data_IF_644027316669
#
_entry.id   IF_644027316669
#
_cell.length_a   1.000
_cell.length_b   1.000
_cell.length_c   1.000
_cell.angle_alpha   90.00
_cell.angle_beta   90.00
_cell.angle_gamma   90.00
#
_symmetry.space_group_name_H-M   'P 1'
#
loop_
_entity.id
_entity.type
_entity.pdbx_description
1 polymer ?
#
# COMPACT_ATOMS: atom_id res chain seq x y z
N UNK A 1 -45.82 8.58 -2.69
CA UNK A 1 -45.18 9.52 -3.23
C UNK A 1 -43.63 9.21 -3.53
N UNK A 2 -43.21 10.36 -4.31
CA UNK A 2 -42.09 9.86 -4.98
C UNK A 2 -41.32 10.34 -4.05
N UNK A 3 -39.87 9.55 -4.14
CA UNK A 3 -39.16 9.70 -2.89
C UNK A 3 -38.70 11.11 -2.86
N UNK A 4 -38.08 11.66 -1.65
CA UNK A 4 -38.00 12.68 -1.90
C UNK A 4 -36.11 13.36 -2.10
N UNK A 5 -36.12 13.96 -2.76
CA UNK A 5 -34.51 14.81 -3.55
C UNK A 5 -33.96 14.76 -2.55
N UNK A 6 -32.67 13.83 -2.82
CA UNK A 6 -31.35 13.73 -1.82
C UNK A 6 -30.69 15.29 -1.54
N UNK A 7 -30.67 15.71 -0.07
CA UNK A 7 -30.25 16.75 0.15
C UNK A 7 -28.66 17.20 -0.47
N UNK A 8 -28.29 18.03 -1.18
CA UNK A 8 -26.91 17.95 -2.02
C UNK A 8 -26.31 19.41 -1.08
N UNK A 9 -25.05 19.03 -0.97
CA UNK A 9 -24.15 20.09 0.23
C UNK A 9 -22.67 20.06 -0.82
N UNK A 10 -22.00 21.39 -1.28
CA UNK A 10 -21.09 21.42 -1.58
C UNK A 10 -20.11 22.41 -0.83
N UNK A 11 -18.87 21.75 -1.07
CA UNK A 11 -17.83 22.34 -0.33
C UNK A 11 -16.64 22.12 -0.84
N UNK A 12 -15.67 23.32 -0.59
CA UNK A 12 -14.29 23.46 -1.66
C UNK A 12 -13.62 23.50 0.04
N UNK A 13 -12.51 22.35 0.10
CA UNK A 13 -11.49 22.32 1.06
C UNK A 13 -10.16 22.91 0.63
N UNK A 14 -9.62 23.43 1.40
CA UNK A 14 -8.36 23.69 0.88
C UNK A 14 -6.87 22.91 0.44
N UNK A 15 -7.38 21.66 0.99
CA UNK A 15 -6.12 19.97 0.78
C UNK A 15 -7.19 18.63 0.65
N UNK A 16 -6.43 17.81 0.20
CA UNK A 16 -6.88 16.61 0.48
C UNK A 16 -7.36 16.12 2.19
N UNK A 17 -6.31 16.85 2.81
CA UNK A 17 -6.74 16.23 4.39
C UNK A 17 -7.16 17.11 4.96
N UNK A 18 -8.11 18.18 4.22
CA UNK A 18 -8.90 19.15 4.80
C UNK A 18 -10.29 18.73 4.41
N UNK A 19 -10.30 18.11 2.79
CA UNK A 19 -11.82 17.06 2.69
C UNK A 19 -11.78 16.10 3.69
N UNK A 20 -10.84 15.37 3.90
CA UNK A 20 -11.19 13.80 4.51
C UNK A 20 -11.55 14.66 6.17
N UNK A 21 -10.81 15.54 6.59
CA UNK A 21 -11.08 15.69 7.87
C UNK A 21 -12.76 16.57 8.16
N UNK A 22 -13.37 17.35 7.30
CA UNK A 22 -14.63 17.37 6.75
C UNK A 22 -15.50 16.42 6.46
N UNK A 23 -14.88 15.56 5.70
CA UNK A 23 -15.99 14.32 5.51
C UNK A 23 -16.14 13.72 6.65
N UNK A 24 -15.35 13.49 7.53
CA UNK A 24 -14.92 12.79 8.92
C UNK A 24 -16.15 13.54 9.75
N UNK A 25 -15.78 14.50 10.02
CA UNK A 25 -16.90 15.48 10.69
C UNK A 25 -18.18 15.64 10.48
N UNK A 26 -18.57 15.44 9.33
CA UNK A 26 -20.18 15.33 8.83
C UNK A 26 -20.40 13.90 9.22
N UNK A 27 -19.46 12.88 8.63
CA UNK A 27 -19.73 11.50 8.83
C UNK A 27 -20.14 11.43 10.76
N UNK A 28 -19.26 11.98 11.53
CA UNK A 28 -19.59 11.82 12.95
C UNK A 28 -20.86 12.71 13.33
N UNK A 29 -21.44 13.35 13.11
CA UNK A 29 -22.33 14.13 13.17
C UNK A 29 -23.82 13.32 13.00
N UNK A 30 -23.63 12.28 11.73
CA UNK A 30 -24.90 11.76 10.88
C UNK A 30 -24.74 10.47 12.08
N UNK A 31 -23.70 9.81 12.70
CA UNK A 31 -23.78 8.80 13.42
C UNK A 31 -24.66 9.41 14.64
N UNK A 32 -24.18 10.68 15.49
CA UNK A 32 -24.85 11.14 16.54
C UNK A 32 -26.50 11.01 16.15
N UNK A 33 -26.97 11.19 14.95
CA UNK A 33 -28.08 11.24 14.86
C UNK A 33 -28.74 10.01 14.44
N UNK A 34 -27.73 8.71 15.05
CA UNK A 34 -28.41 7.71 14.42
C UNK A 34 -28.42 6.72 13.44
N UNK A 35 -27.59 7.42 12.60
CA UNK A 35 -27.17 6.30 10.83
C UNK A 35 -25.95 5.79 11.22
N UNK A 36 -26.51 4.81 10.71
CA UNK A 36 -25.52 3.67 10.27
C UNK A 36 -24.68 3.58 9.63
N UNK A 37 -23.11 3.44 10.10
CA UNK A 37 -22.04 3.63 9.10
C UNK A 37 -22.15 3.01 7.78
N UNK A 38 -22.66 1.77 7.82
CA UNK A 38 -22.55 0.86 6.62
C UNK A 38 -24.20 1.47 5.30
N UNK A 39 -24.71 2.80 5.90
CA UNK A 39 -25.47 3.68 4.95
C UNK A 39 -24.86 4.47 4.34
N UNK A 40 -23.52 4.87 4.86
CA UNK A 40 -22.55 5.72 4.42
C UNK A 40 -21.47 5.57 3.52
N UNK A 41 -21.07 6.22 2.67
CA UNK A 41 -20.16 5.68 1.75
C UNK A 41 -19.40 7.12 1.40
N UNK A 42 -17.69 6.83 1.15
CA UNK A 42 -16.95 8.19 0.68
C UNK A 42 -16.73 7.28 -0.92
N UNK A 43 -16.81 8.32 -2.16
CA UNK A 43 -16.22 8.06 -3.28
C UNK A 43 -15.34 8.94 -3.76
N UNK A 44 -14.34 8.70 -4.21
CA UNK A 44 -13.17 9.41 -5.02
C UNK A 44 -12.55 8.43 -6.40
N UNK A 45 -12.70 9.32 -7.21
CA UNK A 45 -11.63 8.87 -8.73
C UNK A 45 -10.55 7.48 -8.15
N UNK A 46 -9.87 7.87 -7.26
CA UNK A 46 -8.35 7.74 -7.18
C UNK A 46 -7.98 7.16 -5.72
N UNK A 47 -8.48 6.22 -5.09
CA UNK A 47 -8.35 5.97 -3.63
C UNK A 47 -6.90 6.29 -3.59
N UNK A 48 -5.65 5.77 -3.80
CA UNK A 48 -4.69 5.98 -3.07
C UNK A 48 -3.90 7.58 -2.87
N UNK A 49 -4.77 8.23 -3.59
CA UNK A 49 -4.31 9.93 -3.50
C UNK A 49 -5.06 10.04 -2.06
N UNK A 50 -6.10 9.67 -1.04
CA UNK A 50 -7.05 10.07 -0.72
C UNK A 50 -6.86 8.79 0.14
N UNK A 51 -6.36 7.94 0.37
CA UNK A 51 -6.40 6.38 1.57
C UNK A 51 -5.73 6.92 2.54
N UNK A 52 -4.36 7.59 2.44
CA UNK A 52 -3.94 7.97 3.34
C UNK A 52 -4.63 8.91 5.45
N UNK A 53 -4.86 9.89 4.19
CA UNK A 53 -5.67 10.98 4.94
C UNK A 53 -7.11 10.77 5.68
N UNK A 54 -7.65 9.77 4.78
CA UNK A 54 -8.71 9.07 5.34
C UNK A 54 -8.88 8.39 6.67
N UNK A 55 -8.36 7.10 6.04
CA UNK A 55 -7.65 6.52 7.56
C UNK A 55 -6.98 6.64 8.82
N UNK A 56 -6.24 8.11 8.27
CA UNK A 56 -6.28 9.06 10.03
C UNK A 56 -7.43 9.36 10.34
N UNK A 57 -7.89 10.36 9.87
CA UNK A 57 -8.96 11.34 10.13
C UNK A 57 -10.13 10.37 10.71
N UNK A 58 -10.38 9.44 9.51
CA UNK A 58 -11.32 8.06 10.33
C UNK A 58 -11.29 7.21 11.41
N UNK A 59 -10.02 6.95 11.84
CA UNK A 59 -9.31 6.56 13.03
C UNK A 59 -9.53 7.48 13.83
N UNK A 60 -9.04 8.94 13.82
CA UNK A 60 -9.23 9.85 15.01
C UNK A 60 -10.90 10.71 15.24
N UNK A 61 -11.70 10.10 14.87
CA UNK A 61 -12.96 10.30 14.71
C UNK A 61 -13.91 8.70 15.05
N UNK A 62 -12.90 7.78 15.36
CA UNK A 62 -13.58 6.35 15.81
C UNK A 62 -14.74 6.17 14.69
N UNK A 63 -14.27 6.00 13.36
CA UNK A 63 -15.48 6.18 12.59
C UNK A 63 -14.77 4.54 11.66
N UNK A 64 -15.66 3.88 11.54
CA UNK A 64 -14.80 1.97 11.45
C UNK A 64 -15.49 2.39 9.17
N UNK A 65 -13.99 1.80 8.89
CA UNK A 65 -13.58 2.26 7.70
C UNK A 65 -13.76 0.96 7.05
N UNK A 66 -13.96 0.76 5.19
CA UNK A 66 -14.19 -0.73 5.06
C UNK A 66 -13.75 0.41 3.45
N UNK A 67 -12.63 -0.41 3.15
CA UNK A 67 -11.56 -0.23 1.88
C UNK A 67 -11.85 -0.82 0.82
N UNK A 68 -12.72 -0.79 -0.29
CA UNK A 68 -12.77 -1.35 -1.42
C UNK A 68 -11.95 -1.13 -2.60
N UNK A 69 -10.99 -1.46 -1.70
CA UNK A 69 -9.50 -1.41 -2.99
C UNK A 69 -8.49 -2.39 -2.78
N UNK A 70 -7.96 -3.43 -3.72
CA UNK A 70 -7.17 -4.47 -4.04
C UNK A 70 -5.65 -3.66 -3.16
N UNK A 71 -5.52 -4.61 -1.32
CA UNK A 71 -4.24 -4.43 -0.83
C UNK A 71 -3.46 -5.06 -1.43
N UNK A 72 -2.05 -4.83 -2.00
CA UNK A 72 -0.73 -5.92 -2.11
C UNK A 72 -0.26 -5.86 -1.41
N UNK A 73 0.76 -7.32 -0.95
CA UNK A 73 1.68 -7.10 -0.20
C UNK A 73 2.83 -7.20 -0.79
N UNK A 74 3.13 -5.81 -1.85
CA UNK A 74 4.15 -5.47 -2.25
C UNK A 74 5.27 -5.06 -1.08
N UNK A 75 4.67 -3.77 -0.53
CA UNK A 75 5.73 -3.46 1.08
C UNK A 75 5.74 -4.29 2.04
N UNK A 76 5.61 -5.81 1.98
CA UNK A 76 5.31 -6.77 3.36
C UNK A 76 6.98 -6.73 3.66
N UNK A 77 6.50 -6.95 5.20
CA UNK A 77 8.11 -7.49 5.93
C UNK A 77 8.85 -9.36 4.56
N UNK A 78 7.52 -9.79 4.79
CA UNK A 78 7.83 -11.14 3.69
C UNK A 78 8.51 -10.85 2.37
N UNK A 79 8.05 -9.99 1.10
CA UNK A 79 8.69 -9.32 0.10
C UNK A 79 9.34 -8.47 0.26
N UNK A 80 9.77 -7.88 1.25
CA UNK A 80 11.22 -7.18 1.60
C UNK A 80 12.57 -8.02 1.62
N UNK A 81 11.84 -8.92 2.52
CA UNK A 81 12.64 -10.24 2.63
C UNK A 81 13.56 -10.76 1.67
N UNK A 82 12.37 -11.22 0.66
CA UNK A 82 12.74 -12.00 -0.48
C UNK A 82 13.51 -10.96 -1.74
N UNK A 83 12.57 -9.77 -2.09
CA UNK A 83 13.49 -8.49 -2.53
C UNK A 83 14.79 -8.22 -2.14
N UNK A 84 15.37 -8.35 -0.75
CA UNK A 84 16.40 -8.24 -0.67
C UNK A 84 17.67 -8.99 -0.51
N UNK A 85 17.18 -10.51 -0.52
CA UNK A 85 17.96 -11.57 -0.51
C UNK A 85 18.25 -11.81 -2.42
N UNK A 86 17.03 -11.26 -3.11
CA UNK A 86 17.39 -10.97 -5.24
C UNK A 86 18.71 -10.23 -4.96
N UNK A 87 17.94 -9.17 -4.47
CA UNK A 87 19.25 -7.99 -4.57
C UNK A 87 20.98 -8.23 -4.44
N UNK A 88 20.80 -9.26 -3.48
CA UNK A 88 22.09 -9.66 -2.78
C UNK A 88 22.35 -10.43 -4.01
N UNK A 89 21.92 -11.42 -4.18
CA UNK A 89 22.10 -12.63 -5.16
C UNK A 89 22.94 -11.95 -6.60
N UNK A 90 22.02 -10.89 -7.20
CA UNK A 90 22.08 -10.12 -8.31
C UNK A 90 23.67 -9.47 -8.00
N UNK A 91 24.54 -8.98 -6.63
CA UNK A 91 25.20 -8.14 -6.62
C UNK A 91 25.40 -6.70 -6.24
N UNK A 92 23.61 -6.48 -5.74
CA UNK A 92 23.66 -5.21 -5.03
C UNK A 92 24.54 -4.96 -4.03
N UNK A 93 25.00 -3.58 -3.13
CA UNK A 93 25.60 -3.21 -1.95
C UNK A 93 24.60 -4.13 -0.91
N UNK A 94 25.84 -4.67 -0.06
CA UNK A 94 25.39 -5.61 1.13
C UNK A 94 24.98 -4.89 1.89
N UNK A 95 25.71 -3.78 2.09
CA UNK A 95 25.57 -2.73 3.73
C UNK A 95 23.87 -2.56 3.58
N UNK A 96 23.51 -2.28 2.49
CA UNK A 96 22.14 -2.02 2.21
C UNK A 96 21.08 -3.00 2.57
N UNK A 97 21.27 -4.14 1.92
CA UNK A 97 20.45 -5.43 1.83
C UNK A 97 20.63 -6.11 2.66
N UNK A 98 21.91 -6.15 3.67
CA UNK A 98 21.58 -6.92 5.01
C UNK A 98 21.09 -5.86 5.89
N UNK A 99 21.07 -5.08 6.05
CA UNK A 99 20.42 -3.94 7.22
C UNK A 99 19.18 -4.04 6.60
N UNK A 100 18.31 -3.52 5.70
CA UNK A 100 16.85 -4.74 5.03
C UNK A 100 16.27 -5.47 5.67
N UNK A 101 17.11 -6.54 5.37
CA UNK A 101 17.08 -7.81 5.74
C UNK A 101 16.88 -7.91 7.26
N UNK A 102 17.49 -7.86 8.11
CA UNK A 102 17.72 -7.67 9.16
C UNK A 102 16.56 -6.72 9.79
N UNK A 103 16.35 -5.60 9.53
CA UNK A 103 15.01 -5.34 9.89
C UNK A 103 13.77 -5.21 9.24
N UNK A 104 13.61 -6.90 8.47
CA UNK A 104 12.43 -7.08 8.28
C UNK A 104 11.70 -7.89 9.70
N UNK A 105 12.57 -8.11 11.06
CA UNK A 105 11.91 -8.97 11.76
C UNK A 105 11.71 -10.44 11.39
N UNK A 106 12.03 -11.10 10.36
CA UNK A 106 11.89 -12.11 10.10
C UNK A 106 13.60 -12.62 10.25
N UNK A 107 14.30 -12.09 10.61
CA UNK A 107 15.51 -13.07 10.96
C UNK A 107 15.81 -13.52 12.65
N UNK A 108 16.04 -14.40 13.17
CA UNK A 108 16.24 -14.77 14.23
C UNK A 108 17.29 -13.89 15.19
N UNK A 109 17.33 -12.69 15.00
CA UNK A 109 17.69 -11.51 15.63
C UNK A 109 17.45 -10.93 16.73
N UNK A 110 17.48 -10.71 17.78
CA UNK A 110 17.19 -9.69 18.77
C UNK A 110 17.56 -8.51 18.05
N UNK A 111 16.47 -7.09 18.91
CA UNK A 111 16.41 -5.51 18.58
C UNK A 111 18.05 -5.15 18.95
N UNK A 112 18.21 -5.69 20.00
CA UNK A 112 19.61 -4.71 20.50
C UNK A 112 21.00 -5.35 19.08
N UNK A 113 20.69 -6.70 18.64
CA UNK A 113 21.91 -7.13 17.32
C UNK A 113 21.60 -6.62 16.32
N UNK A 114 20.17 -6.72 15.55
CA UNK A 114 19.89 -5.60 14.67
C UNK A 114 20.49 -4.13 14.70
N UNK A 115 20.25 -3.41 15.82
CA UNK A 115 20.94 -2.14 16.00
C UNK A 115 22.29 -2.10 16.30
N UNK A 116 22.90 -2.83 16.18
CA UNK A 116 24.14 -3.21 16.88
C UNK A 116 24.64 -3.49 15.64
N UNK A 117 24.54 -4.39 14.48
CA UNK A 117 24.62 -4.30 13.13
C UNK A 117 24.52 -2.66 12.22
N UNK A 118 23.35 -2.58 12.51
CA UNK A 118 23.19 -1.00 11.72
C UNK A 118 24.04 -0.03 11.94
N UNK A 119 24.34 -0.11 13.36
CA UNK A 119 25.38 1.05 13.40
C UNK A 119 26.81 0.75 13.28
N UNK A 120 27.06 -0.55 13.68
CA UNK A 120 28.37 -0.82 12.81
C UNK A 120 28.68 -0.74 11.46
N UNK A 121 27.61 -0.68 10.49
CA UNK A 121 27.70 -0.52 9.42
C UNK A 121 28.07 0.69 8.68
N UNK A 122 27.14 1.60 9.94
CA UNK A 122 26.68 2.88 9.27
C UNK A 122 28.34 3.72 9.74
N UNK A 123 29.23 3.13 10.64
CA UNK A 123 30.65 3.59 11.40
C UNK A 123 31.56 3.27 10.38
N UNK A 124 31.23 2.12 9.74
CA UNK A 124 32.29 1.52 9.32
C UNK A 124 32.39 1.04 7.78
N UNK A 125 31.25 1.78 7.31
CA UNK A 125 31.15 1.36 5.94
C UNK A 125 31.73 0.06 5.41
N UNK A 126 31.44 -1.43 5.47
CA UNK A 126 32.53 -2.22 5.20
C UNK A 126 31.73 -2.78 3.98
N UNK A 127 32.52 -3.17 3.14
CA UNK A 127 32.56 -3.16 2.11
C UNK A 127 32.21 -4.81 1.93
N UNK A 128 32.14 -5.56 0.76
CA UNK A 128 31.93 -6.76 0.40
C UNK A 128 32.83 -7.77 0.62
N UNK A 129 34.11 -7.47 0.80
CA UNK A 129 35.36 -8.62 1.25
C UNK A 129 34.96 -8.71 3.01
N UNK A 130 35.39 -7.10 3.89
CA UNK A 130 34.59 -6.86 5.14
C UNK A 130 33.64 -7.05 5.56
N UNK A 131 32.49 -7.61 4.93
CA UNK A 131 31.16 -8.50 5.58
C UNK A 131 31.69 -9.80 5.81
N UNK A 132 32.19 -10.23 4.98
CA UNK A 132 32.55 -11.71 5.44
C UNK A 132 33.93 -12.05 6.40
N UNK A 133 34.35 -10.81 6.80
CA UNK A 133 35.39 -11.17 7.87
C UNK A 133 34.69 -10.69 9.20
N UNK A 134 35.26 -11.51 9.98
CA UNK A 134 34.79 -11.20 11.63
C UNK A 134 35.10 -9.40 11.52
N UNK A 135 33.48 -9.01 12.31
CA UNK A 135 33.95 -7.70 12.59
C UNK A 135 35.03 -7.50 14.18
N UNK A 136 35.65 -7.07 14.10
CA UNK A 136 36.57 -6.49 14.80
C UNK A 136 36.90 -5.34 15.55
N UNK A 137 36.67 -4.27 14.73
CA UNK A 137 36.93 -3.00 14.93
C UNK A 137 35.70 -2.24 15.94
N UNK A 138 35.98 -0.87 17.08
CA UNK A 138 35.72 -1.00 18.05
C UNK A 138 33.90 -0.01 17.56
N UNK A 139 32.61 -0.38 18.18
CA UNK A 139 31.43 -0.10 17.84
C UNK A 139 31.29 1.77 17.60
N UNK A 140 32.02 2.42 18.66
CA UNK A 140 32.18 3.29 18.50
C UNK A 140 33.06 4.17 17.75
N UNK A 141 33.69 3.96 16.66
CA UNK A 141 34.43 4.12 15.67
C UNK A 141 36.00 4.25 16.04
N UNK A 142 36.38 5.33 15.47
CA UNK A 142 37.79 5.82 15.66
C UNK A 142 38.13 6.02 17.24
N UNK A 143 38.93 5.89 18.16
CA UNK A 143 39.26 6.21 19.38
C UNK A 143 40.38 5.11 19.46
N UNK A 144 41.16 5.75 20.85
CA UNK A 144 42.51 4.76 21.43
C UNK A 144 41.69 3.95 23.00
N UNK A 145 40.58 3.67 22.85
CA UNK A 145 40.26 4.11 24.01
C UNK A 145 39.89 2.24 24.21
N UNK A 146 40.42 1.30 25.14
CA UNK A 146 40.01 -0.14 25.72
C UNK A 146 38.91 -0.28 25.20
N UNK A 147 38.12 -1.38 24.87
CA UNK A 147 37.08 -1.80 24.48
C UNK A 147 36.12 -1.66 26.12
N UNK A 148 35.49 -1.01 26.19
CA UNK A 148 34.37 -1.31 27.69
C UNK A 148 33.70 -2.99 27.41
N UNK A 149 33.26 -3.14 28.34
CA UNK A 149 32.41 -4.52 28.36
C UNK A 149 31.07 -4.14 27.71
N UNK A 150 30.58 -2.79 27.56
CA UNK A 150 28.96 -2.77 26.87
C UNK A 150 29.68 -2.70 25.66
N UNK A 151 30.78 -1.95 24.86
CA UNK A 151 31.26 -2.03 23.83
C UNK A 151 31.70 -3.53 22.93
N UNK A 152 31.66 -3.87 23.98
CA UNK A 152 32.64 -5.42 23.75
C UNK A 152 31.03 -6.60 23.42
N UNK A 153 30.34 -6.33 24.39
CA UNK A 153 28.38 -6.94 24.01
C UNK A 153 28.39 -6.56 22.76
N UNK A 154 28.38 -4.91 22.30
CA UNK A 154 27.54 -4.73 21.10
C UNK A 154 28.49 -5.13 19.39
N UNK A 155 30.01 -5.43 19.59
CA UNK A 155 30.37 -5.60 19.07
C UNK A 155 29.90 -7.44 18.84
N UNK A 156 30.29 -7.94 20.03
CA UNK A 156 29.68 -9.36 20.00
C UNK A 156 27.90 -9.76 19.15
N UNK A 157 27.33 -8.33 19.13
CA UNK A 157 25.94 -8.38 18.83
C UNK A 157 25.55 -8.21 17.78
N UNK A 158 26.87 -7.39 16.91
CA UNK A 158 26.71 -7.08 15.55
C UNK A 158 27.81 -8.22 14.95
N UNK A 159 28.09 -8.78 15.37
CA UNK A 159 29.23 -9.52 15.01
C UNK A 159 27.81 -11.66 15.18
N UNK A 160 27.79 -11.43 15.73
CA UNK A 160 26.50 -12.47 15.63
C UNK A 160 25.52 -12.29 14.40
N UNK A 161 25.08 -11.24 14.34
CA UNK A 161 23.62 -10.52 13.40
C UNK A 161 24.84 -10.77 11.84
N UNK A 162 25.74 -10.18 11.70
CA UNK A 162 26.39 -10.49 10.33
C UNK A 162 26.90 -11.68 10.03
N UNK A 163 27.18 -13.30 11.13
CA UNK A 163 27.27 -14.18 10.27
C UNK A 163 26.15 -15.15 10.17
N UNK A 164 25.22 -14.67 11.20
CA UNK A 164 23.98 -15.51 10.33
C UNK A 164 23.68 -15.20 9.31
N UNK A 165 23.50 -13.18 8.63
CA UNK A 165 22.96 -12.66 7.35
C UNK A 165 23.94 -13.60 6.42
N UNK A 166 25.50 -13.47 6.44
CA UNK A 166 26.33 -13.66 5.68
C UNK A 166 26.07 -14.90 5.16
N UNK A 167 26.23 -15.67 6.15
CA UNK A 167 26.47 -17.21 6.09
C UNK A 167 25.18 -17.88 5.43
N UNK A 168 23.77 -17.68 5.77
CA UNK A 168 23.12 -17.50 4.73
C UNK A 168 23.24 -16.89 3.20
N UNK A 169 23.44 -15.71 2.81
CA UNK A 169 23.51 -15.73 2.15
C UNK A 169 24.23 -16.07 0.74
N UNK A 170 25.58 -16.19 1.45
CA UNK A 170 26.56 -17.12 0.51
C UNK A 170 26.24 -18.27 0.19
N UNK A 171 25.55 -18.91 0.75
CA UNK A 171 25.23 -20.21 1.10
C UNK A 171 23.63 -20.14 -0.25
N UNK A 172 22.88 -19.31 -0.20
CA UNK A 172 22.08 -19.48 -1.01
C UNK A 172 22.71 -18.84 -2.22
N UNK A 173 23.70 -18.21 -2.33
CA UNK A 173 24.52 -17.16 -3.69
C UNK A 173 24.95 -19.07 -4.62
N UNK A 174 25.63 -19.93 -3.55
CA UNK A 174 26.43 -20.77 -4.13
C UNK A 174 25.33 -21.91 -4.87
N UNK A 175 23.83 -21.91 -4.10
CA UNK A 175 22.90 -22.96 -4.63
C UNK A 175 22.05 -22.40 -5.78
N UNK A 176 22.41 -21.00 -6.03
CA UNK A 176 21.47 -20.16 -7.13
C UNK A 176 22.07 -20.20 -8.30
N UNK A 177 23.51 -20.38 -8.26
CA UNK A 177 24.14 -20.25 -9.43
C UNK A 177 23.87 -21.36 -10.57
N UNK A 178 23.42 -20.37 -11.83
CA UNK A 178 22.99 -20.99 -13.22
C UNK A 178 21.06 -21.95 -13.04
N UNK A 179 20.64 -21.56 -12.15
CA UNK A 179 20.01 -22.39 -11.43
C UNK A 179 18.33 -21.78 -12.04
N UNK A 180 17.49 -22.95 -12.49
CA UNK A 180 15.44 -22.82 -12.82
C UNK A 180 15.30 -21.79 -11.85
N UNK A 181 14.36 -21.48 -12.48
CA UNK A 181 13.28 -20.61 -11.65
C UNK A 181 12.99 -21.53 -10.55
N UNK A 182 12.70 -23.04 -10.47
CA UNK A 182 12.02 -23.60 -9.24
C UNK A 182 13.05 -23.62 -8.43
N UNK A 183 14.29 -23.52 -8.90
CA UNK A 183 15.50 -23.74 -7.88
C UNK A 183 15.66 -22.35 -7.29
N UNK A 184 15.42 -21.71 -7.67
CA UNK A 184 15.42 -20.24 -7.62
C UNK A 184 14.61 -19.65 -6.02
N UNK A 185 13.60 -20.08 -6.63
CA UNK A 185 12.06 -20.48 -5.05
C UNK A 185 12.62 -20.98 -4.25
N UNK A 186 12.83 -22.12 -4.05
CA UNK A 186 13.38 -23.53 -3.39
C UNK A 186 14.22 -22.60 -2.59
N UNK A 187 15.13 -22.48 -3.31
CA UNK A 187 16.54 -22.19 -2.20
C UNK A 187 16.26 -20.39 -1.63
N UNK A 188 15.38 -19.47 -2.68
CA UNK A 188 15.01 -18.28 -1.30
C UNK A 188 14.25 -19.09 -0.29
N UNK A 189 13.07 -20.39 -0.13
CA UNK A 189 12.45 -20.20 0.73
C UNK A 189 13.61 -21.32 1.61
N UNK A 190 14.19 -21.91 1.73
CA UNK A 190 15.11 -22.47 2.29
C UNK A 190 15.70 -21.27 2.82
N UNK A 191 16.53 -20.52 2.80
CA UNK A 191 16.93 -19.46 3.11
C UNK A 191 16.56 -18.55 4.12
N UNK A 192 14.76 -18.22 3.68
CA UNK A 192 14.24 -17.80 4.78
C UNK A 192 13.78 -18.42 6.36
N UNK A 193 13.44 -20.11 5.84
CA UNK A 193 13.72 -20.62 7.03
C UNK A 193 14.93 -20.95 7.69
N UNK A 194 16.04 -20.90 7.27
CA UNK A 194 17.74 -20.74 7.69
C UNK A 194 17.91 -19.08 8.93
N UNK A 195 17.52 -18.77 7.86
CA UNK A 195 17.08 -17.00 9.11
C UNK A 195 16.23 -17.41 10.35
N UNK A 196 15.04 -18.06 10.33
CA UNK A 196 14.33 -18.74 11.49
C UNK A 196 12.82 -17.73 11.25
N UNK A 197 12.82 -17.33 9.72
CA UNK A 197 11.51 -16.53 9.54
C UNK A 197 10.01 -17.34 9.23
N UNK A 198 9.97 -18.28 9.54
CA UNK A 198 8.88 -18.60 10.08
C UNK A 198 8.11 -18.38 11.62
N UNK A 199 9.39 -18.99 12.72
CA UNK A 199 9.17 -18.43 13.78
C UNK A 199 9.06 -17.06 14.47
N UNK A 200 9.88 -16.48 13.69
CA UNK A 200 9.65 -14.52 13.62
C UNK A 200 8.49 -14.57 12.85
N UNK A 201 8.16 -14.97 12.46
CA UNK A 201 6.86 -14.26 11.65
C UNK A 201 5.77 -14.69 12.56
N UNK A 202 5.58 -15.89 13.16
CA UNK A 202 4.45 -16.07 14.22
C UNK A 202 4.89 -15.32 15.21
N UNK A 203 5.70 -15.03 15.72
CA UNK A 203 6.45 -14.25 17.00
C UNK A 203 5.68 -12.68 16.64
N UNK A 204 5.87 -12.42 15.06
CA UNK A 204 5.22 -10.51 14.88
C UNK A 204 3.55 -10.75 14.49
N UNK A 205 2.90 -11.98 14.07
CA UNK A 205 1.54 -11.95 14.38
C UNK A 205 1.31 -12.14 15.54
N UNK A 206 1.57 -12.20 16.12
CA UNK A 206 1.24 -12.14 18.13
C UNK A 206 1.63 -11.02 18.47
N UNK A 207 2.66 -10.41 18.28
CA UNK A 207 2.80 -9.16 18.69
C UNK A 207 1.83 -8.04 18.15
N UNK A 208 1.69 -8.05 16.82
CA UNK A 208 0.65 -7.26 15.95
C UNK A 208 -0.44 -7.88 16.60
N UNK A 209 -1.03 -8.70 17.09
CA UNK A 209 -2.20 -9.11 17.33
C UNK A 209 -2.33 -8.25 18.85
N UNK A 210 -1.37 -8.32 19.58
CA UNK A 210 -1.59 -7.69 20.94
C UNK A 210 -1.93 -6.50 20.90
N UNK A 211 -0.77 -5.61 19.74
CA UNK A 211 -0.78 -4.31 19.49
C UNK A 211 -1.75 -3.42 19.07
N UNK A 212 -2.56 -4.23 18.45
CA UNK A 212 -3.02 -3.90 17.13
C UNK A 212 -4.71 -4.42 16.76
N UNK A 213 -4.71 -5.71 17.64
CA UNK A 213 -5.91 -6.53 17.44
C UNK A 213 -5.83 -7.43 16.37
N UNK A 214 -6.61 -8.35 16.42
CA UNK A 214 -7.28 -9.85 15.16
C UNK A 214 -6.71 -9.05 14.03
N UNK A 215 -7.17 -8.07 13.04
CA UNK A 215 -7.03 -8.38 11.81
C UNK A 215 -6.18 -7.46 11.66
N UNK A 216 -5.34 -7.30 12.47
CA UNK A 216 -4.15 -6.84 11.76
C UNK A 216 -3.36 -7.82 11.81
N UNK A 217 -3.15 -8.42 12.85
CA UNK A 217 -2.63 -10.04 12.81
C UNK A 217 -2.51 -10.65 11.54
N UNK A 218 -4.26 -10.95 11.26
CA UNK A 218 -4.48 -12.21 10.04
C UNK A 218 -3.93 -11.02 8.85
N UNK A 219 -4.05 -10.15 8.76
CA UNK A 219 -3.33 -9.09 7.15
C UNK A 219 -1.89 -9.60 7.41
N UNK A 220 -1.00 -9.47 8.86
CA UNK A 220 0.19 -10.10 8.73
C UNK A 220 0.56 -11.29 8.18
N UNK A 221 -0.38 -12.28 8.86
CA UNK A 221 -0.40 -13.69 8.41
C UNK A 221 -0.70 -13.78 6.76
N UNK A 222 -1.61 -13.00 6.21
CA UNK A 222 -1.75 -13.01 4.86
C UNK A 222 -0.39 -12.90 4.05
N UNK A 223 -0.33 -11.58 4.23
CA UNK A 223 1.06 -11.40 3.52
C UNK A 223 2.04 -12.43 3.49
N UNK A 224 2.40 -12.99 4.99
CA UNK A 224 3.13 -14.53 4.47
C UNK A 224 2.95 -15.31 3.52
N UNK A 225 1.52 -15.58 3.75
CA UNK A 225 0.98 -16.74 2.81
C UNK A 225 1.05 -16.74 1.75
N UNK A 226 0.58 -15.43 1.27
CA UNK A 226 0.64 -14.84 -0.51
C UNK A 226 1.60 -14.52 -0.56
N UNK A 227 2.87 -14.26 -0.17
CA UNK A 227 4.42 -13.97 -0.51
C UNK A 227 5.27 -15.55 -0.73
N UNK A 228 5.01 -16.89 0.19
CA UNK A 228 5.51 -18.40 -0.11
C UNK A 228 4.26 -18.36 -1.17
N UNK A 229 3.15 -18.53 -1.51
CA UNK A 229 2.28 -18.49 -2.30
C UNK A 229 3.25 -18.35 -4.10
N UNK A 230 3.39 -17.31 -3.97
CA UNK A 230 4.12 -16.53 -5.63
C UNK A 230 5.11 -17.23 -5.44
N UNK A 231 6.24 -17.81 -4.35
CA UNK A 231 7.49 -18.75 -4.88
C UNK A 231 7.40 -19.12 -5.00
N UNK A 232 6.04 -19.83 -4.88
CA UNK A 232 5.71 -21.45 -5.05
C UNK A 232 5.35 -21.68 -6.59
N UNK A 233 4.17 -20.97 -6.72
CA UNK A 233 4.08 -20.93 -8.42
C UNK A 233 4.72 -20.43 -9.35
N UNK A 234 5.83 -19.27 -9.20
CA UNK A 234 6.85 -18.74 -9.98
C UNK A 234 7.40 -20.64 -9.99
N UNK A 235 7.84 -20.71 -8.90
CA UNK A 235 8.51 -22.71 -9.11
C UNK A 235 7.92 -23.61 -9.95
N UNK A 236 6.54 -23.52 -10.12
CA UNK A 236 5.33 -24.25 -11.06
C UNK A 236 5.09 -24.04 -12.28
N UNK A 237 5.53 -22.52 -12.63
CA UNK A 237 4.82 -21.78 -13.57
C UNK A 237 6.11 -21.95 -14.82
N UNK A 238 6.72 -21.36 -14.15
CA UNK A 238 8.39 -21.36 -14.96
C UNK A 238 9.50 -22.43 -15.48
N UNK A 239 9.08 -23.57 -13.89
CA UNK A 239 9.43 -25.03 -13.65
C UNK A 239 10.78 -24.93 -14.14
N UNK A 240 11.35 -25.89 -14.83
CA UNK A 240 12.76 -26.19 -14.83
C UNK A 240 13.37 -24.98 -16.07
N UNK A 241 12.68 -24.13 -16.78
CA UNK A 241 13.25 -23.20 -17.56
C UNK A 241 14.28 -22.26 -16.97
N UNK A 242 15.28 -22.40 -17.41
CA UNK A 242 16.40 -21.21 -17.08
C UNK A 242 16.00 -19.87 -16.72
N UNK A 243 16.29 -19.27 -15.83
CA UNK A 243 16.16 -17.99 -16.22
C UNK A 243 17.04 -16.89 -15.30
N UNK A 244 17.07 -15.56 -16.09
CA UNK A 244 18.16 -14.94 -15.19
C UNK A 244 17.74 -14.41 -13.59
N UNK A 245 18.66 -14.07 -12.73
CA UNK A 245 18.39 -13.33 -11.43
C UNK A 245 17.23 -11.77 -11.86
N UNK A 246 17.64 -11.44 -12.89
CA UNK A 246 16.66 -10.13 -13.08
C UNK A 246 15.78 -10.21 -13.68
N UNK A 247 15.42 -11.37 -14.38
CA UNK A 247 13.91 -11.63 -15.13
C UNK A 247 13.12 -11.99 -13.53
N UNK A 248 13.68 -12.99 -13.12
CA UNK A 248 13.10 -13.63 -11.86
C UNK A 248 12.51 -12.74 -10.97
N UNK A 249 13.57 -11.69 -10.86
CA UNK A 249 12.81 -10.62 -9.70
C UNK A 249 11.92 -9.76 -10.18
N UNK A 250 11.54 -9.41 -11.86
CA UNK A 250 11.13 -8.48 -12.43
C UNK A 250 9.44 -9.29 -12.34
N UNK A 251 9.71 -10.68 -12.49
CA UNK A 251 8.19 -11.48 -12.66
C UNK A 251 7.63 -11.63 -11.01
N UNK A 252 8.54 -11.70 -10.00
CA UNK A 252 8.17 -11.89 -8.67
C UNK A 252 7.55 -10.02 -8.38
N UNK A 253 8.31 -8.98 -8.61
CA UNK A 253 7.38 -7.88 -8.18
C UNK A 253 6.13 -7.75 -9.31
N UNK A 254 6.35 -8.10 -10.07
CA UNK A 254 4.67 -7.76 -11.11
C UNK A 254 3.97 -8.89 -10.76
N UNK A 255 4.67 -9.88 -10.20
CA UNK A 255 3.39 -10.65 -8.85
C UNK A 255 2.90 -10.27 -8.24
N UNK A 256 3.85 -10.04 -7.42
CA UNK A 256 3.82 -9.02 -6.03
C UNK A 256 2.25 -7.83 -6.38
N UNK A 257 2.66 -7.09 -7.18
CA UNK A 257 1.51 -5.75 -7.49
C UNK A 257 0.45 -6.46 -8.39
N UNK A 258 0.31 -7.65 -8.98
CA UNK A 258 -1.08 -8.23 -9.39
C UNK A 258 -1.72 -9.10 -8.25
N UNK A 259 -0.86 -9.56 -7.29
CA UNK A 259 -1.74 -9.94 -5.94
C UNK A 259 -2.86 -9.12 -4.55
N UNK A 260 -3.85 -9.92 -4.55
CA UNK A 260 -5.09 -8.96 -3.54
C UNK A 260 -4.17 -9.52 -2.45
N UNK A 261 -4.08 -9.02 -1.62
CA UNK A 261 -4.08 -9.79 0.22
C UNK A 261 -6.12 -10.31 0.43
N UNK A 262 -6.67 -9.53 -0.18
CA UNK A 262 -8.17 -9.96 -0.21
C UNK A 262 -8.57 -9.49 1.51
N UNK A 263 -9.44 -8.01 1.48
CA UNK A 263 -9.71 -7.44 2.69
C UNK A 263 -11.29 -7.72 3.10
N UNK A 264 -11.15 -8.70 4.03
CA UNK A 264 -12.67 -9.14 4.63
C UNK A 264 -13.32 -7.74 5.91
N UNK A 265 -13.88 -7.06 5.68
CA UNK A 265 -14.74 -6.26 6.53
C UNK A 265 -14.53 -6.60 7.35
N UNK A 266 -13.94 -5.84 8.82
CA UNK A 266 -13.75 -6.26 10.20
C UNK A 266 -15.06 -6.39 10.98
N UNK A 267 -16.12 -5.04 10.58
CA UNK A 267 -17.48 -5.31 10.83
C UNK A 267 -18.57 -5.08 9.39
N UNK A 268 -19.85 -5.14 9.91
CA UNK A 268 -20.68 -5.42 9.06
C UNK A 268 -21.24 -4.36 9.00
N UNK A 269 -20.89 -3.20 9.92
CA UNK A 269 -21.77 -1.71 9.85
C UNK A 269 -20.11 -0.95 9.83
N UNK A 270 -19.66 -0.69 8.52
CA UNK A 270 -18.28 0.32 8.21
C UNK A 270 -18.96 1.41 7.49
N UNK A 271 -18.01 2.47 7.14
CA UNK A 271 -18.14 3.24 6.18
C UNK A 271 -17.23 2.66 4.85
N UNK A 272 -18.32 2.56 3.41
CA UNK A 272 -17.42 2.07 2.39
C UNK A 272 -16.34 3.44 1.80
N UNK A 273 -15.23 3.56 1.76
CA UNK A 273 -14.50 3.99 0.77
C UNK A 273 -13.94 3.35 -0.84
N UNK A 274 -14.52 3.48 -1.98
CA UNK A 274 -14.74 2.92 -2.77
C UNK A 274 -13.96 3.86 -4.25
N UNK A 275 -13.77 3.35 -4.98
CA UNK A 275 -13.40 3.91 -6.31
C UNK A 275 -14.80 4.71 -7.46
N UNK A 276 -14.71 5.33 -7.40
CA UNK A 276 -16.11 5.81 -9.05
C UNK A 276 -16.14 4.87 -10.05
N UNK A 277 -15.17 4.25 -10.36
CA UNK A 277 -14.57 3.51 -11.29
C UNK A 277 -15.31 2.12 -11.13
N UNK A 278 -15.09 1.57 -9.83
CA UNK A 278 -15.70 -0.21 -9.36
C UNK A 278 -16.13 0.12 -8.52
N UNK A 279 -17.28 1.22 -8.03
CA UNK A 279 -18.05 0.90 -6.73
C UNK A 279 -19.43 0.34 -6.88
N UNK A 280 -19.25 -0.41 -5.85
CA UNK A 280 -20.41 -1.34 -5.72
C UNK A 280 -20.92 -1.21 -3.98
N UNK A 281 -21.91 -0.09 -3.87
CA UNK A 281 -22.86 0.12 -2.89
C UNK A 281 -23.96 -0.69 -3.35
N UNK A 282 -24.01 -0.76 -1.84
CA UNK A 282 -25.78 -1.48 -1.14
C UNK A 282 -26.41 -0.33 -0.72
N UNK A 283 -27.33 -0.09 -1.33
CA UNK A 283 -27.94 1.36 -1.45
C UNK A 283 -28.02 2.56 -0.13
N UNK A 284 -26.63 2.98 -0.71
CA UNK A 284 -26.42 4.12 0.72
C UNK A 284 -27.48 5.11 0.72
N UNK A 285 -27.39 5.58 2.20
CA UNK A 285 -28.43 6.96 2.41
C UNK A 285 -27.76 8.33 2.11
N UNK A 286 -26.17 7.97 2.58
CA UNK A 286 -25.40 9.58 2.28
C UNK A 286 -24.26 9.08 1.34
N UNK A 287 -23.60 9.76 0.21
CA UNK A 287 -22.92 9.37 -0.50
C UNK A 287 -21.45 11.01 -0.01
N UNK A 288 -20.38 10.60 -0.05
CA UNK A 288 -19.40 11.71 0.19
C UNK A 288 -18.44 11.74 -0.94
N UNK A 289 -18.77 12.67 -2.20
CA UNK A 289 -17.85 12.55 -2.98
C UNK A 289 -16.62 13.47 -3.10
N UNK A 290 -15.59 12.71 -2.60
CA UNK A 290 -14.58 14.08 -3.50
C UNK A 290 -13.54 14.10 -4.06
N UNK A 291 -12.37 14.86 -4.32
CA UNK A 291 -11.79 15.00 -5.48
C UNK A 291 -12.42 15.66 -7.03
N UNK A 292 -13.58 16.49 -6.64
CA UNK A 292 -14.14 16.85 -8.04
C UNK A 292 -13.60 18.11 -8.58
N UNK A 293 -11.84 17.70 -8.57
CA UNK A 293 -11.74 18.72 -8.92
C UNK A 293 -11.36 18.59 -10.11
N UNK A 294 -10.86 20.14 -11.46
CA UNK A 294 -10.07 19.73 -12.85
C UNK A 294 -9.40 18.54 -12.89
N UNK A 295 -9.01 18.29 -13.77
CA UNK A 295 -8.25 17.06 -14.63
C UNK A 295 -8.39 15.92 -12.80
N UNK A 296 -8.87 16.22 -12.37
CA UNK A 296 -9.07 14.46 -11.07
C UNK A 296 -10.68 13.77 -11.24
N UNK A 297 -11.38 14.23 -11.03
CA UNK A 297 -12.72 14.11 -11.15
C UNK A 297 -13.82 14.59 -11.72
N UNK A 298 -14.15 14.50 -12.96
CA UNK A 298 -14.43 13.12 -14.18
C UNK A 298 -12.40 13.63 -14.86
N UNK A 299 -12.15 12.32 -14.75
CA UNK A 299 -10.67 12.41 -15.20
C UNK A 299 -10.77 12.50 -16.97
N UNK A 300 -10.04 13.37 -17.24
CA UNK A 300 -10.24 13.85 -19.21
C UNK A 300 -9.26 12.38 -19.64
N UNK A 301 -9.63 11.42 -20.16
CA UNK A 301 -8.98 10.63 -21.09
C UNK A 301 -7.60 10.75 -21.50
N UNK A 302 -6.47 10.70 -21.47
CA UNK A 302 -5.27 10.49 -21.75
C UNK A 302 -4.80 9.60 -23.00
N UNK A 303 -4.17 10.50 -24.24
CA UNK A 303 -3.67 9.21 -24.41
C UNK A 303 -2.55 9.04 -24.57
N UNK A 304 -2.45 7.63 -24.15
CA UNK A 304 -1.21 7.08 -23.30
C UNK A 304 -1.41 5.45 -23.99
N UNK A 305 -0.04 5.47 -24.18
CA UNK A 305 0.59 3.96 -24.75
C UNK A 305 0.85 4.63 -26.31
N UNK A 306 1.68 3.62 -27.10
CA UNK A 306 2.08 3.50 -28.54
C UNK A 306 1.02 3.55 -29.34
N UNK A 307 -0.06 3.45 -29.75
CA UNK A 307 -0.99 3.75 -30.59
C UNK A 307 -1.98 4.88 -30.35
N UNK A 308 -1.70 6.15 -30.98
CA UNK A 308 -2.69 7.38 -31.22
C UNK A 308 -4.42 7.12 -31.43
N UNK A 309 -5.02 7.38 -31.31
CA UNK A 309 -6.21 7.61 -31.49
C UNK A 309 -6.70 7.12 -32.94
N UNK A 310 -6.01 7.93 -33.73
CA UNK A 310 -5.64 7.88 -35.53
C UNK A 310 -5.62 6.20 -35.78
N UNK A 311 -4.60 6.03 -35.14
CA UNK A 311 -4.12 4.17 -35.03
C UNK A 311 -4.96 3.25 -34.60
N UNK A 312 -5.71 3.85 -33.88
CA UNK A 312 -6.65 2.86 -33.35
C UNK A 312 -7.76 2.81 -34.21
N UNK A 313 -8.35 3.69 -34.92
CA UNK A 313 -9.48 4.04 -35.54
C UNK A 313 -8.96 3.14 -36.90
N UNK A 314 -8.11 3.39 -37.53
CA UNK A 314 -7.08 2.73 -38.76
C UNK A 314 -7.62 1.05 -38.37
N UNK A 315 -7.23 0.52 -37.08
CA UNK A 315 -6.96 -0.76 -36.67
C UNK A 315 -8.49 -1.45 -36.52
N UNK A 316 -9.61 -0.50 -35.91
CA UNK A 316 -10.71 -0.91 -35.58
C UNK A 316 -11.37 -1.00 -37.37
N UNK A 317 -11.27 -0.26 -38.13
CA UNK A 317 -11.62 -0.41 -39.45
C UNK A 317 -11.01 -1.74 -40.24
N UNK A 318 -10.19 -2.39 -39.93
CA UNK A 318 -9.59 -3.64 -40.60
C UNK A 318 -10.18 -4.51 -39.30
N UNK A 319 -11.52 -4.38 -39.07
CA UNK A 319 -12.09 -5.62 -37.67
C UNK A 319 -11.09 -6.04 -37.00
N UNK A 320 -10.07 -5.19 -36.18
CA UNK A 320 -9.12 -5.84 -35.66
C UNK A 320 -10.17 -4.79 -33.63
N UNK A 321 -10.38 -5.69 -32.91
CA UNK A 321 -11.33 -5.33 -31.68
C UNK A 321 -10.27 -5.12 -30.92
N UNK A 322 -10.14 -3.36 -30.45
CA UNK A 322 -9.32 -2.96 -29.50
C UNK A 322 -10.20 -2.31 -28.55
N UNK A 323 -10.33 -3.15 -27.40
CA UNK A 323 -11.39 -2.68 -26.09
C UNK A 323 -11.33 -1.29 -25.04
N UNK A 324 -10.64 -0.28 -25.75
CA UNK A 324 -10.36 1.07 -24.70
C UNK A 324 -10.30 2.09 -26.27
N UNK A 325 -10.90 1.88 -26.99
CA UNK A 325 -11.34 3.41 -27.48
C UNK A 325 -11.31 4.45 -26.84
N UNK A 326 -11.11 5.43 -27.28
CA UNK A 326 -11.19 7.44 -26.64
C UNK A 326 -12.65 7.64 -26.20
N UNK A 327 -13.58 7.35 -27.18
CA UNK A 327 -15.10 7.37 -27.05
C UNK A 327 -15.55 6.82 -25.69
N UNK A 328 -15.16 5.11 -25.78
CA UNK A 328 -15.42 4.55 -24.16
C UNK A 328 -14.99 4.36 -23.20
N UNK A 329 -13.84 5.59 -22.96
CA UNK A 329 -13.37 5.99 -21.83
C UNK A 329 -14.45 7.37 -21.22
N UNK A 330 -14.32 7.90 -22.34
CA UNK A 330 -15.20 9.70 -22.00
C UNK A 330 -16.80 8.97 -21.32
N UNK A 331 -16.99 7.51 -22.51
CA UNK A 331 -18.62 7.67 -21.43
C UNK A 331 -17.92 6.40 -20.58
N UNK A 332 -17.46 5.89 -20.22
CA UNK A 332 -17.00 5.37 -19.14
C UNK A 332 -16.92 6.77 -17.48
N UNK A 333 -16.37 7.28 -17.92
CA UNK A 333 -15.90 8.32 -16.98
C UNK A 333 -17.39 9.04 -16.99
N UNK A 334 -18.06 9.12 -17.72
CA UNK A 334 -19.30 10.06 -17.48
C UNK A 334 -20.42 8.85 -16.62
N UNK A 335 -20.27 8.07 -16.83
CA UNK A 335 -21.31 6.66 -15.94
C UNK A 335 -20.57 6.44 -14.36
N UNK A 336 -19.17 7.14 -14.55
CA UNK A 336 -18.69 7.07 -13.29
C UNK A 336 -19.36 7.98 -12.17
N UNK A 337 -19.53 9.54 -12.55
CA UNK A 337 -19.67 10.64 -12.64
C UNK A 337 -21.21 10.00 -11.77
N UNK A 338 -22.59 9.99 -12.84
CA UNK A 338 -23.67 9.07 -12.87
C UNK A 338 -23.68 8.59 -11.47
N UNK A 339 -23.21 7.40 -11.82
CA UNK A 339 -23.48 6.23 -10.32
C UNK A 339 -22.84 7.07 -9.20
N UNK A 340 -21.87 7.98 -8.94
CA UNK A 340 -21.47 8.72 -7.63
C UNK A 340 -22.90 9.63 -7.55
N UNK A 341 -23.32 10.43 -8.53
CA UNK A 341 -24.40 11.55 -7.82
C UNK A 341 -25.72 11.10 -7.54
N UNK A 342 -26.00 9.89 -8.08
CA UNK A 342 -27.03 9.54 -8.54
C UNK A 342 -27.11 8.10 -7.39
N UNK A 343 -26.47 7.76 -6.61
CA UNK A 343 -26.24 6.22 -5.37
C UNK A 343 -27.13 6.97 -4.05
N UNK A 344 -27.29 8.07 -3.55
CA UNK A 344 -27.47 8.47 -2.54
C UNK A 344 -29.03 8.52 -2.54
N UNK A 345 -29.73 7.46 -1.17
CA UNK A 345 -31.00 8.12 -1.07
C UNK A 345 -31.40 9.57 -0.08
N UNK A 346 -31.08 9.97 0.61
CA UNK A 346 -30.97 11.33 1.47
C UNK A 346 -30.18 11.64 1.39
N UNK A 347 -28.61 11.94 1.06
CA UNK A 347 -27.43 13.12 1.47
C UNK A 347 -26.81 12.76 -0.15
N UNK A 348 -26.35 13.77 -0.41
CA UNK A 348 -25.07 14.10 -1.74
C UNK A 348 -24.44 15.41 -1.08
N UNK A 349 -23.01 14.43 -0.64
CA UNK A 349 -21.78 15.89 -0.47
C UNK A 349 -21.02 15.44 -1.42
N UNK A 350 -20.31 17.11 -2.13
CA UNK A 350 -19.71 17.41 -3.12
C UNK A 350 -18.70 18.18 -2.87
N UNK A 351 -17.53 17.69 -3.04
CA UNK A 351 -16.10 18.57 -2.46
C UNK A 351 -14.94 18.63 -3.41
N UNK A 352 -13.67 19.23 -3.44
CA UNK A 352 -13.09 18.76 -4.10
C UNK A 352 -11.57 20.34 -3.18
N UNK A 353 -10.58 20.04 -3.44
CA UNK A 353 -9.02 20.76 -2.82
C UNK A 353 -9.30 21.86 -4.20
N UNK A 354 -9.03 22.90 -3.15
CA UNK A 354 -8.67 24.32 -3.84
C UNK A 354 -7.43 24.12 -4.04
N UNK A 355 -6.54 23.45 -3.28
CA UNK A 355 -5.38 23.82 -2.87
C UNK A 355 -4.13 24.07 -4.59
N UNK A 356 -3.57 24.35 -4.92
CA UNK A 356 -2.86 24.63 -5.98
C UNK A 356 -3.30 25.52 -7.25
N UNK A 357 -4.32 26.36 -6.92
CA UNK A 357 -5.67 26.83 -7.88
C UNK A 357 -6.68 25.67 -8.56
N UNK A 358 -6.72 25.05 -7.82
CA UNK A 358 -7.97 23.90 -8.78
C UNK A 358 -8.89 24.50 -8.10
N UNK A 359 -9.72 24.31 -9.56
CA UNK A 359 -11.38 24.46 -9.35
C UNK A 359 -12.36 23.34 -9.49
N UNK A 360 -13.33 23.56 -8.92
CA UNK A 360 -14.42 22.42 -9.71
C UNK A 360 -14.72 22.28 -11.02
N UNK A 361 -14.56 20.80 -11.15
CA UNK A 361 -14.52 20.12 -12.40
C UNK A 361 -15.49 21.16 -13.49
N UNK A 362 -15.24 22.08 -14.66
CA UNK A 362 -16.11 22.44 -15.48
C UNK A 362 -17.31 22.21 -16.19
N UNK A 363 -17.18 20.68 -16.21
CA UNK A 363 -18.13 19.49 -16.77
C UNK A 363 -19.36 19.20 -15.42
N UNK A 364 -18.88 19.57 -14.31
CA UNK A 364 -19.55 19.15 -13.35
C UNK A 364 -20.35 21.06 -13.25
N UNK A 365 -19.84 21.44 -13.26
CA UNK A 365 -20.92 23.06 -13.12
C UNK A 365 -22.17 23.03 -13.31
N UNK A 366 -22.84 22.85 -14.46
CA UNK A 366 -24.20 22.72 -14.96
C UNK A 366 -25.12 21.95 -13.82
N UNK A 367 -24.55 20.38 -13.63
CA UNK A 367 -24.66 19.63 -12.68
C UNK A 367 -25.55 20.07 -11.56
N UNK A 368 -24.27 20.66 -10.95
CA UNK A 368 -23.87 21.31 -9.65
C UNK A 368 -25.24 22.87 -9.73
N UNK A 369 -24.79 23.35 -10.52
CA UNK A 369 -26.04 24.03 -10.60
C UNK A 369 -27.83 23.96 -10.56
N UNK A 370 -27.73 22.79 -11.11
CA UNK A 370 -29.41 22.48 -11.34
C UNK A 370 -29.70 21.58 -10.01
N UNK A 371 -28.68 21.17 -9.17
CA UNK A 371 -28.85 20.37 -7.60
C UNK A 371 -28.70 21.56 -6.60
N UNK A 372 -28.63 22.37 -7.12
CA UNK A 372 -29.14 23.84 -5.95
C UNK A 372 -28.25 23.25 -4.67
N UNK A 373 -27.16 23.16 -4.82
CA UNK A 373 -26.91 22.34 -3.42
C UNK A 373 -26.88 24.01 -1.97
N UNK A 374 -27.12 23.42 -1.26
CA UNK A 374 -26.95 24.18 0.06
C UNK A 374 -25.51 24.45 0.44
N UNK A 375 -25.18 25.72 1.06
CA UNK A 375 -23.92 25.56 1.72
C UNK A 375 -23.68 25.11 2.76
N UNK A 376 -22.91 24.21 3.03
CA UNK A 376 -21.82 23.50 3.70
C UNK A 376 -22.28 24.50 5.43
N UNK A 377 -23.01 24.30 6.36
CA UNK A 377 -22.90 24.10 7.78
C UNK A 377 -21.63 23.26 8.13
N UNK A 378 -20.52 23.57 8.16
CA UNK A 378 -19.66 23.17 8.80
C UNK A 378 -18.95 24.16 10.19
N UNK A 379 -19.84 23.87 11.21
CA UNK A 379 -19.18 23.89 12.41
C UNK A 379 -17.83 23.27 12.68
N UNK A 380 -16.91 23.21 12.24
CA UNK A 380 -15.31 22.46 12.76
C UNK A 380 -15.54 22.74 14.52
N UNK A 381 -15.50 21.86 14.98
CA UNK A 381 -15.43 21.84 16.54
C UNK A 381 -13.73 22.30 16.44
N UNK A 382 -14.13 23.54 17.39
CA UNK A 382 -12.66 24.27 17.74
C UNK A 382 -11.64 22.93 18.70
N UNK A 383 -12.38 22.16 19.26
CA UNK A 383 -11.87 20.81 20.15
C UNK A 383 -11.30 20.62 19.65
N UNK A 384 -11.22 20.01 17.89
CA UNK A 384 -10.48 18.82 17.17
C UNK A 384 -8.71 20.17 17.09
N UNK A 385 -8.56 20.97 17.02
CA UNK A 385 -7.11 21.64 16.69
C UNK A 385 -5.91 21.49 17.89
N UNK A 386 -6.70 21.44 19.11
CA UNK A 386 -5.70 20.81 20.28
C UNK A 386 -5.95 19.71 20.74
N UNK A 387 -5.38 18.52 19.88
CA UNK A 387 -4.91 17.65 20.51
C UNK A 387 -3.52 17.10 19.92
#
# INVERSE_FOLDING_TARGET
MPPAAPEVRLFAAASREEEARCTAAAIRRLMRQGVRCGKMAVVCRNIPDYRAAIRYEFRMADIPLYCDEPTTPEFSAPATAVRALLALLRGADMTENLTILAKTGLCALTEPQVCALENYAYTWSPNAAAWRTKFEKSPKGFGENELSDEDAKTLEDAETARQLLVTAVDELRSKVRGGSAEQISRELYFCLKKLGAEEQQAALVEAVRTARGIPAAEEAAREWNVVMQLLNEMAHLLGGQGVTLAEYEELFSLLLRSSDLGHIPQTLDAVVLASAGKMRLDAPDYVFVLGLAEGEFPCAPSETGLLTHADRDVLMAKQIDLPDCFENRVVREQVCVYKALTAPAKGLWLSWPKGQGKTLCAALEPIVEALHPAAPELELPLSLIHI
#
